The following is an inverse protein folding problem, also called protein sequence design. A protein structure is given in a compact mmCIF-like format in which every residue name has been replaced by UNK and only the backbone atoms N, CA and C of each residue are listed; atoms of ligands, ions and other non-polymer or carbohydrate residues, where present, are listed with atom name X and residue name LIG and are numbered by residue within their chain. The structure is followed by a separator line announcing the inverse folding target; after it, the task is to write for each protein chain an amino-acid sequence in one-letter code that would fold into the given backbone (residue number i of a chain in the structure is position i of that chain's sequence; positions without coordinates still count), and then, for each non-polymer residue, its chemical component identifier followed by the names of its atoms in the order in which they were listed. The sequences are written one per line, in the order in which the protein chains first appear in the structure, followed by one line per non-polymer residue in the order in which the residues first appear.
data_IF_045300650323
#
_entry.id   IF_045300650323
#
_cell.length_a   1.000
_cell.length_b   1.000
_cell.length_c   1.000
_cell.angle_alpha   90.00
_cell.angle_beta   90.00
_cell.angle_gamma   90.00
#
_symmetry.space_group_name_H-M   'P 1'
#
loop_
_entity.id
_entity.type
_entity.pdbx_description
1 polymer ?
#
# COMPACT_ATOMS: atom_id res chain seq x y z
N UNK A 1 -29.76 -34.59 -3.84
CA UNK A 1 -29.86 -32.89 -4.31
C UNK A 1 -28.43 -32.96 -3.08
N UNK A 2 -27.29 -31.87 -4.73
CA UNK A 2 -26.07 -31.69 -4.16
C UNK A 2 -26.22 -30.72 -3.49
N UNK A 3 -25.62 -30.62 -2.39
CA UNK A 3 -25.15 -29.66 -1.62
C UNK A 3 -24.36 -28.88 -2.15
N UNK A 4 -25.03 -27.28 -2.32
CA UNK A 4 -23.65 -26.82 -3.06
C UNK A 4 -22.52 -26.04 -1.90
N UNK A 5 -21.51 -26.08 -2.34
CA UNK A 5 -20.13 -25.89 -2.03
C UNK A 5 -19.55 -24.71 -1.68
N UNK A 6 -19.85 -24.03 0.00
CA UNK A 6 -19.80 -22.54 0.05
C UNK A 6 -17.97 -22.33 -0.77
N UNK A 7 -17.88 -21.67 -1.57
CA UNK A 7 -16.69 -21.26 -1.90
C UNK A 7 -15.90 -20.50 -0.73
N UNK A 8 -14.87 -21.12 -0.62
CA UNK A 8 -13.74 -20.90 0.48
C UNK A 8 -12.89 -19.78 -0.28
N UNK A 9 -12.63 -18.20 -0.05
CA UNK A 9 -11.60 -17.83 -0.63
C UNK A 9 -9.97 -17.60 0.73
N UNK A 10 -9.09 -17.34 -0.66
CA UNK A 10 -7.73 -17.18 0.62
C UNK A 10 -8.00 -15.65 1.51
N UNK A 11 -8.53 -14.74 0.98
CA UNK A 11 -8.33 -13.42 1.67
C UNK A 11 -9.24 -12.48 0.87
N UNK A 12 -10.50 -12.58 1.24
CA UNK A 12 -11.82 -11.55 0.96
C UNK A 12 -11.23 -10.43 1.88
N UNK A 13 -11.40 -9.05 1.46
CA UNK A 13 -11.41 -7.77 2.05
C UNK A 13 -12.90 -8.22 2.89
N UNK A 14 -12.33 -7.59 3.95
CA UNK A 14 -13.14 -7.66 5.18
C UNK A 14 -13.08 -6.28 5.28
N UNK A 15 -14.58 -5.87 5.15
CA UNK A 15 -14.78 -4.15 5.32
C UNK A 15 -15.94 -4.67 7.00
N UNK A 16 -14.95 -3.20 8.02
CA UNK A 16 -15.66 -3.37 9.30
C UNK A 16 -16.88 -2.39 9.39
N UNK A 17 -17.10 -1.57 8.18
CA UNK A 17 -18.43 -0.63 8.63
C UNK A 17 -17.56 0.85 8.95
N UNK A 18 -16.70 0.93 9.13
CA UNK A 18 -15.83 2.48 9.11
C UNK A 18 -15.07 3.27 8.44
N UNK A 19 -14.86 2.40 7.04
CA UNK A 19 -14.35 2.63 5.82
C UNK A 19 -15.52 3.75 5.40
N UNK A 20 -16.92 3.38 5.15
CA UNK A 20 -18.02 4.29 4.25
C UNK A 20 -17.97 5.47 5.03
N UNK A 21 -17.67 5.54 6.47
CA UNK A 21 -18.05 6.90 6.70
C UNK A 21 -16.63 8.02 6.52
N UNK A 22 -15.20 7.10 6.68
CA UNK A 22 -14.39 7.99 6.08
C UNK A 22 -14.21 8.14 4.59
N UNK A 23 -14.94 7.55 3.75
CA UNK A 23 -15.25 7.66 1.98
C UNK A 23 -15.94 9.43 1.86
N UNK A 24 -17.21 9.02 3.24
CA UNK A 24 -18.14 9.82 2.50
C UNK A 24 -17.65 11.37 3.62
N UNK A 25 -16.41 10.97 4.24
CA UNK A 25 -15.78 12.38 4.78
C UNK A 25 -14.94 12.90 4.03
N UNK A 26 -14.20 11.75 2.86
CA UNK A 26 -13.58 12.64 2.02
C UNK A 26 -14.63 13.35 0.53
N UNK A 27 -16.08 12.75 0.37
CA UNK A 27 -16.81 13.29 -0.78
C UNK A 27 -17.38 14.80 0.44
N UNK A 28 -17.53 14.72 1.36
CA UNK A 28 -18.14 16.03 2.04
C UNK A 28 -17.08 16.95 2.40
N UNK A 29 -16.01 17.23 2.82
CA UNK A 29 -14.59 17.90 2.65
C UNK A 29 -14.37 18.19 0.97
N UNK A 30 -14.85 17.40 0.13
CA UNK A 30 -14.73 18.13 -1.56
C UNK A 30 -13.23 17.50 -1.86
N UNK A 31 -12.34 16.91 -0.89
CA UNK A 31 -10.87 16.69 -1.23
C UNK A 31 -10.59 15.13 -1.49
N UNK A 32 -11.38 15.00 -3.08
CA UNK A 32 -11.43 13.96 -3.60
C UNK A 32 -10.03 14.17 -4.38
N UNK A 33 -8.43 13.76 -4.13
CA UNK A 33 -8.04 14.22 -4.67
C UNK A 33 -6.62 13.69 -3.97
N UNK A 34 -5.57 13.02 -4.47
CA UNK A 34 -3.99 11.87 -3.52
C UNK A 34 -3.24 12.76 -2.95
N UNK A 35 -3.87 13.95 -1.97
CA UNK A 35 -3.51 14.31 -0.96
C UNK A 35 -4.50 15.15 -0.06
N UNK A 36 -4.85 14.99 1.13
CA UNK A 36 -5.66 16.13 1.73
C UNK A 36 -5.15 15.13 3.36
N UNK A 37 -6.17 16.01 4.48
CA UNK A 37 -6.35 15.35 5.42
C UNK A 37 -6.32 14.26 6.15
N UNK A 38 -6.96 13.25 5.08
CA UNK A 38 -7.76 11.33 5.35
C UNK A 38 -6.05 10.93 5.26
N UNK A 39 -5.68 11.65 4.18
CA UNK A 39 -3.74 10.96 4.04
C UNK A 39 -3.01 11.19 4.47
N UNK A 40 -2.99 12.77 5.32
CA UNK A 40 -2.53 12.61 6.62
C UNK A 40 -2.52 11.76 7.82
N UNK A 41 -3.68 11.45 7.80
CA UNK A 41 -4.11 10.63 8.88
C UNK A 41 -3.82 9.56 8.67
N UNK A 42 -3.63 8.49 7.72
CA UNK A 42 -3.74 7.51 7.29
C UNK A 42 -2.10 7.14 7.41
N UNK A 43 -1.21 8.53 7.22
CA UNK A 43 0.44 8.58 6.89
C UNK A 43 0.74 8.52 8.47
N UNK A 44 -0.09 9.05 9.49
CA UNK A 44 0.33 9.27 10.79
C UNK A 44 -0.22 7.90 11.76
N UNK A 45 -0.97 7.58 10.96
CA UNK A 45 -1.46 6.02 11.97
C UNK A 45 -0.89 5.10 11.79
N UNK A 46 -0.24 4.93 10.39
CA UNK A 46 0.65 3.86 9.55
C UNK A 46 1.90 3.92 10.48
N UNK A 47 2.46 5.31 10.65
CA UNK A 47 3.90 5.43 10.79
C UNK A 47 4.01 5.16 12.46
N UNK A 48 2.86 5.72 12.82
CA UNK A 48 2.88 5.27 14.55
C UNK A 48 2.52 4.18 14.92
N UNK A 49 2.01 2.86 14.18
CA UNK A 49 1.74 1.48 14.19
C UNK A 49 3.37 0.94 13.53
N UNK A 50 3.93 1.11 13.07
CA UNK A 50 4.89 0.95 12.39
C UNK A 50 6.23 1.23 13.45
N UNK A 51 5.99 2.54 14.20
CA UNK A 51 7.35 2.72 14.90
C UNK A 51 8.02 3.97 14.56
N UNK A 52 7.87 4.27 13.69
CA UNK A 52 8.82 5.42 12.72
C UNK A 52 8.16 6.83 12.59
N UNK A 53 9.16 7.73 12.47
CA UNK A 53 9.04 9.32 12.91
C UNK A 53 8.13 9.29 11.86
N UNK A 54 7.84 9.17 10.66
CA UNK A 54 7.49 9.62 9.56
C UNK A 54 7.02 8.67 8.28
N UNK A 55 6.01 8.49 7.65
CA UNK A 55 5.41 7.52 6.78
C UNK A 55 5.10 8.43 5.23
N UNK A 56 4.76 7.48 4.24
CA UNK A 56 4.18 8.06 2.93
C UNK A 56 3.41 7.03 1.94
N UNK A 57 2.26 8.22 1.94
CA UNK A 57 1.09 7.18 1.17
C UNK A 57 1.19 7.50 -0.24
N UNK A 58 1.28 5.91 -1.11
CA UNK A 58 1.49 6.20 -2.24
C UNK A 58 0.72 4.61 -3.07
N UNK A 59 0.14 5.14 -4.29
CA UNK A 59 -0.72 4.35 -4.69
C UNK A 59 -0.77 2.71 -4.50
N UNK A 60 0.72 2.45 -3.94
CA UNK A 60 0.75 0.58 -4.58
C UNK A 60 2.15 0.80 -3.92
N UNK A 61 2.28 -0.85 -2.89
CA UNK A 61 3.85 -1.13 -2.79
C UNK A 61 4.91 -1.20 -3.36
N UNK A 62 4.89 -1.66 -4.87
CA UNK A 62 5.63 -1.17 -5.67
C UNK A 62 6.13 0.33 -6.06
N UNK A 63 4.93 0.67 -6.26
CA UNK A 63 5.79 2.71 -5.81
C UNK A 63 6.41 3.21 -4.85
N UNK A 64 6.30 2.75 -3.30
CA UNK A 64 6.90 2.95 -2.31
C UNK A 64 8.30 2.17 -2.70
N UNK A 65 8.54 0.90 -3.15
CA UNK A 65 10.17 0.35 -3.25
C UNK A 65 10.44 1.17 -4.34
N UNK A 66 9.86 1.49 -5.61
CA UNK A 66 10.59 2.27 -6.27
C UNK A 66 11.05 3.81 -5.69
N UNK A 67 10.28 4.25 -5.11
CA UNK A 67 10.42 5.53 -4.31
C UNK A 67 11.71 5.40 -3.71
N UNK A 68 11.71 4.57 -2.66
CA UNK A 68 12.69 4.21 -1.93
C UNK A 68 14.26 3.79 -2.17
N UNK A 69 14.07 3.16 -3.50
CA UNK A 69 15.26 2.79 -4.17
C UNK A 69 16.01 3.82 -4.56
N UNK A 70 15.15 5.11 -5.37
CA UNK A 70 15.16 6.39 -5.93
C UNK A 70 16.15 7.06 -4.52
N UNK A 71 15.22 7.15 -3.32
CA UNK A 71 15.76 8.19 -2.51
C UNK A 71 16.75 7.75 -1.76
N UNK A 72 17.30 6.44 -2.01
CA UNK A 72 18.84 5.94 -1.24
C UNK A 72 20.04 6.29 -2.60
N UNK A 73 19.60 6.20 -3.94
CA UNK A 73 20.41 6.70 -4.76
C UNK A 73 20.45 5.79 -5.17
N UNK A 74 20.04 4.11 -5.50
CA UNK A 74 19.95 3.41 -6.34
C UNK A 74 20.85 3.98 -7.89
N UNK A 75 21.24 3.49 -8.62
CA UNK A 75 21.63 3.52 -9.80
C UNK A 75 21.54 2.50 -11.11
N UNK A 76 21.70 2.48 -12.43
CA UNK A 76 22.19 1.20 -13.41
C UNK A 76 23.74 0.77 -13.03
N UNK A 77 23.27 -0.64 -12.99
CA UNK A 77 24.99 -0.96 -12.51
C UNK A 77 24.63 -1.39 -10.98
N UNK A 78 24.12 -0.56 -10.16
CA UNK A 78 23.97 -1.38 -8.88
C UNK A 78 23.75 -2.27 -8.45
N UNK A 79 24.30 -3.24 -7.57
CA UNK A 79 23.53 -4.53 -6.93
C UNK A 79 22.75 -4.10 -5.84
N UNK A 80 21.42 -4.77 -5.96
CA UNK A 80 20.38 -5.05 -5.32
C UNK A 80 19.63 -5.91 -4.72
N UNK A 81 19.86 -6.84 -3.47
CA UNK A 81 19.49 -8.01 -2.80
C UNK A 81 18.41 -8.25 -3.00
N UNK A 82 17.65 -9.07 -3.15
CA UNK A 82 16.35 -9.34 -3.03
C UNK A 82 16.38 -11.31 -3.07
N UNK A 83 14.86 -11.34 -2.33
CA UNK A 83 14.58 -12.73 -1.89
C UNK A 83 14.78 -13.27 -3.22
N UNK A 84 14.87 -14.92 -3.35
CA UNK A 84 14.88 -15.87 -4.49
C UNK A 84 13.15 -16.11 -4.39
N UNK A 85 12.53 -16.37 -3.41
CA UNK A 85 10.90 -16.61 -3.41
C UNK A 85 10.42 -15.56 -2.33
N UNK A 86 9.27 -14.69 -3.52
CA UNK A 86 9.06 -13.45 -3.34
C UNK A 86 7.76 -13.33 -4.06
N UNK A 87 7.17 -12.01 -3.88
CA UNK A 87 5.43 -11.61 -5.01
C UNK A 87 7.18 -10.87 -5.97
N UNK A 88 6.68 -10.55 -6.76
CA UNK A 88 7.27 -10.40 -8.08
C UNK A 88 7.16 -9.01 -8.11
N UNK A 89 6.53 -7.85 -7.20
CA UNK A 89 6.84 -6.93 -6.88
C UNK A 89 8.13 -6.07 -6.11
N UNK A 90 8.97 -7.02 -6.00
CA UNK A 90 9.81 -6.61 -5.04
C UNK A 90 10.93 -6.27 -5.67
N UNK A 91 11.39 -7.36 -7.36
CA UNK A 91 12.06 -6.75 -8.07
C UNK A 91 12.11 -6.94 -9.58
N UNK A 92 11.15 -5.92 -10.00
CA UNK A 92 10.95 -5.04 -11.54
C UNK A 92 12.17 -4.72 -11.94
N UNK A 93 12.58 -5.71 -13.15
CA UNK A 93 13.62 -5.00 -13.91
C UNK A 93 13.97 -4.27 -14.39
N UNK A 94 13.27 -3.20 -14.15
CA UNK A 94 13.18 -1.74 -15.14
C UNK A 94 14.53 -0.84 -14.12
N UNK A 95 15.20 -1.30 -12.78
CA UNK A 95 15.69 -0.57 -12.06
C UNK A 95 17.05 -2.20 -12.05
N UNK A 96 16.99 -3.20 -12.34
CA UNK A 96 18.42 -3.91 -12.31
C UNK A 96 18.64 -4.66 -13.49
#
# INVERSE_FOLDING_TARGET
MMKERKRIYLSPPHMSGKESFKIEEAFKSNWIAPLGPLVNEFEQAVADYAGVKTGAALSSGTAAIHLALKLIGVQKGDIVFCSTLTFVANGKSDFI
#
